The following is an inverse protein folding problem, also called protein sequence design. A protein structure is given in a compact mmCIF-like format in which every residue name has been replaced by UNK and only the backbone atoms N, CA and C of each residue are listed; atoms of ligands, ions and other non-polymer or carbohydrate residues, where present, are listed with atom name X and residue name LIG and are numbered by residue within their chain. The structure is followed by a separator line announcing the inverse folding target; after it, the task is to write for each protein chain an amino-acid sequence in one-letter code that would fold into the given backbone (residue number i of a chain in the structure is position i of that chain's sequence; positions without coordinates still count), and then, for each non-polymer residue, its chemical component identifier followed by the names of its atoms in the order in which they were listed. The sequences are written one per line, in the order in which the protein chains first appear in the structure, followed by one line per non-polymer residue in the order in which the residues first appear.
data_IF_677574155125
#
_entry.id   IF_677574155125
#
_cell.length_a   1.000
_cell.length_b   1.000
_cell.length_c   1.000
_cell.angle_alpha   90.00
_cell.angle_beta   90.00
_cell.angle_gamma   90.00
#
_symmetry.space_group_name_H-M   'P 1'
#
loop_
_entity.id
_entity.type
_entity.pdbx_description
1 polymer ?
#
# COMPACT_ATOMS: atom_id res chain seq x y z
N UNK A 1 -2.88 -20.82 0.45
CA UNK A 1 -3.13 -20.09 1.66
C UNK A 1 -1.77 -18.87 1.50
N UNK A 2 -1.76 -17.79 2.27
CA UNK A 2 -1.31 -16.24 2.40
C UNK A 2 0.24 -17.44 3.47
N UNK A 3 -0.17 -18.01 4.07
CA UNK A 3 1.11 -17.96 5.24
C UNK A 3 0.73 -19.92 5.77
N UNK A 4 1.79 -19.85 6.45
CA UNK A 4 1.88 -21.43 7.74
C UNK A 4 1.11 -20.91 8.40
N UNK A 5 0.78 -19.59 9.10
CA UNK A 5 0.02 -19.14 10.21
C UNK A 5 -1.84 -19.66 10.01
N UNK A 6 -2.04 -19.16 9.05
CA UNK A 6 -3.37 -19.40 8.36
C UNK A 6 -3.50 -20.58 8.36
N UNK A 7 -2.66 -21.85 7.45
CA UNK A 7 -2.75 -22.96 7.23
C UNK A 7 -3.04 -23.36 8.75
N UNK A 8 -2.35 -22.86 9.48
CA UNK A 8 -2.28 -23.94 10.98
C UNK A 8 -3.64 -23.57 12.23
N UNK A 9 -3.87 -22.38 11.55
CA UNK A 9 -5.44 -21.95 12.45
C UNK A 9 -6.65 -22.49 11.50
N UNK A 10 -6.15 -23.31 10.16
CA UNK A 10 -7.19 -23.96 9.44
C UNK A 10 -7.04 -25.51 9.74
N UNK A 11 -6.29 -25.92 10.43
CA UNK A 11 -5.82 -27.27 10.41
C UNK A 11 -5.43 -28.20 9.19
N UNK A 12 -4.85 -27.15 7.93
CA UNK A 12 -4.22 -27.32 6.87
C UNK A 12 -2.91 -28.14 7.03
N UNK A 13 -2.65 -29.25 6.05
CA UNK A 13 -0.91 -29.26 5.97
C UNK A 13 -0.17 -27.92 5.70
N UNK A 14 0.94 -27.98 6.24
CA UNK A 14 2.00 -27.22 5.97
C UNK A 14 2.13 -26.54 4.34
N UNK A 15 2.14 -27.46 3.81
CA UNK A 15 2.37 -27.36 2.10
C UNK A 15 1.15 -26.67 1.41
N UNK A 16 0.00 -26.50 1.99
CA UNK A 16 -0.99 -25.13 1.76
C UNK A 16 -0.24 -23.82 1.74
N UNK A 17 0.47 -23.76 2.94
CA UNK A 17 1.06 -22.19 2.86
C UNK A 17 1.83 -22.02 1.68
N UNK A 18 1.68 -20.94 1.16
CA UNK A 18 2.59 -20.81 0.12
C UNK A 18 2.94 -19.63 0.41
N UNK A 19 2.59 -18.17 -0.67
CA UNK A 19 3.01 -16.90 -0.30
C UNK A 19 1.48 -16.03 -0.89
N UNK A 20 1.45 -14.80 -0.37
CA UNK A 20 0.43 -14.36 -1.49
C UNK A 20 0.78 -14.17 -2.91
N UNK A 21 -0.12 -14.23 -3.85
CA UNK A 21 -0.35 -14.29 -5.00
C UNK A 21 0.62 -12.97 -5.52
N UNK A 22 0.06 -11.90 -4.80
CA UNK A 22 0.47 -10.57 -5.93
C UNK A 22 2.54 -11.11 -6.26
N UNK A 23 2.66 -11.77 -5.59
CA UNK A 23 4.62 -11.75 -5.78
C UNK A 23 4.91 -11.65 -6.95
N UNK A 24 3.38 -12.57 -7.63
CA UNK A 24 3.77 -12.51 -9.21
C UNK A 24 3.89 -11.64 -10.39
N UNK A 25 3.76 -10.41 -9.53
CA UNK A 25 3.70 -9.04 -10.19
C UNK A 25 5.07 -9.33 -11.53
N UNK A 26 6.16 -9.64 -10.11
CA UNK A 26 7.34 -9.66 -11.07
C UNK A 26 7.40 -10.34 -12.55
N UNK A 27 6.54 -11.28 -12.66
CA UNK A 27 6.31 -12.05 -13.52
C UNK A 27 5.75 -11.11 -14.94
N UNK A 28 4.93 -10.40 -14.69
CA UNK A 28 3.93 -9.68 -15.37
C UNK A 28 4.24 -7.96 -15.65
N UNK A 29 5.89 -7.88 -15.03
CA UNK A 29 6.97 -7.35 -15.56
C UNK A 29 8.10 -6.84 -16.08
N UNK A 30 7.81 -7.13 -17.62
CA UNK A 30 8.78 -7.07 -18.50
C UNK A 30 10.41 -6.75 -18.09
N UNK A 31 10.58 -5.28 -17.72
CA UNK A 31 12.29 -4.92 -17.40
C UNK A 31 11.65 -3.96 -16.13
N UNK A 32 12.51 -4.20 -15.12
CA UNK A 32 13.06 -3.39 -13.93
C UNK A 32 13.57 -2.13 -14.69
N UNK A 33 12.85 -0.74 -14.32
CA UNK A 33 13.43 0.18 -14.32
C UNK A 33 14.49 0.34 -13.45
N UNK A 34 15.49 1.41 -13.81
CA UNK A 34 16.71 1.37 -13.01
C UNK A 34 15.72 2.01 -11.76
N UNK A 35 16.65 1.89 -10.46
CA UNK A 35 16.59 2.72 -9.29
C UNK A 35 16.63 3.98 -9.16
N UNK A 36 15.85 4.19 -8.86
CA UNK A 36 16.22 6.04 -8.61
C UNK A 36 16.91 5.98 -6.49
N UNK A 37 17.01 7.30 -6.39
CA UNK A 37 17.40 7.55 -4.50
C UNK A 37 16.36 8.08 -4.05
N UNK A 38 15.21 7.72 -4.60
CA UNK A 38 13.49 8.06 -4.07
C UNK A 38 13.64 6.95 -3.33
N UNK A 39 13.45 7.89 -1.85
CA UNK A 39 12.43 6.79 -1.11
C UNK A 39 10.77 7.16 -0.72
N UNK A 40 10.29 6.12 -0.62
CA UNK A 40 8.69 5.99 -0.77
C UNK A 40 8.13 5.88 0.24
N UNK A 41 6.76 6.36 0.63
CA UNK A 41 5.97 5.61 1.63
C UNK A 41 4.90 5.34 1.30
N UNK A 42 3.96 4.25 1.67
CA UNK A 42 2.18 4.23 1.27
C UNK A 42 2.04 3.78 2.45
N UNK A 43 0.62 4.93 2.85
CA UNK A 43 -0.10 4.23 4.16
C UNK A 43 -1.11 3.17 3.85
N UNK A 44 -1.43 2.37 4.76
CA UNK A 44 -2.56 1.57 4.47
C UNK A 44 -3.76 1.96 3.94
N UNK A 45 -4.84 1.24 3.06
CA UNK A 45 -5.62 2.21 2.63
C UNK A 45 -6.50 3.10 3.49
N UNK A 46 -7.14 2.60 4.60
CA UNK A 46 -7.65 3.57 5.73
C UNK A 46 -7.26 4.44 6.44
N UNK A 47 -5.46 4.46 6.61
CA UNK A 47 -4.62 5.15 7.43
C UNK A 47 -4.61 6.93 6.27
N UNK A 48 -4.93 5.92 4.72
CA UNK A 48 -4.85 7.63 4.07
C UNK A 48 -5.26 8.66 3.94
N UNK A 49 -7.07 8.19 4.25
CA UNK A 49 -7.78 8.86 4.99
C UNK A 49 -7.90 9.58 6.08
N UNK A 50 -6.88 9.17 7.15
CA UNK A 50 -6.94 10.08 8.22
C UNK A 50 -6.05 11.13 8.73
N UNK A 51 -4.99 11.28 7.78
CA UNK A 51 -4.47 12.65 7.75
C UNK A 51 -3.88 12.90 6.03
N UNK A 52 -3.64 14.02 5.56
CA UNK A 52 -2.74 14.73 4.97
C UNK A 52 -1.36 13.75 4.55
N UNK A 53 -1.41 12.58 4.35
CA UNK A 53 -0.24 11.92 4.28
C UNK A 53 0.78 12.30 2.95
N UNK A 54 0.19 12.99 2.18
CA UNK A 54 0.77 13.00 1.09
C UNK A 54 1.63 14.75 1.28
N UNK A 55 1.38 15.80 2.55
CA UNK A 55 1.58 16.42 2.78
C UNK A 55 3.12 16.07 3.83
N UNK A 56 2.49 15.28 5.03
CA UNK A 56 3.88 14.33 5.73
C UNK A 56 5.02 14.20 4.58
N UNK A 57 4.76 13.39 3.80
CA UNK A 57 5.69 13.29 2.95
C UNK A 57 6.30 14.19 2.45
N UNK A 58 5.79 14.96 1.65
CA UNK A 58 6.64 16.03 1.10
C UNK A 58 7.11 17.03 1.69
N UNK A 59 6.86 16.78 3.29
CA UNK A 59 8.04 17.43 4.21
C UNK A 59 9.08 16.96 4.58
N UNK A 60 8.87 15.69 4.65
CA UNK A 60 10.34 14.69 5.02
C UNK A 60 11.01 14.57 3.66
N UNK A 61 10.72 14.76 2.61
CA UNK A 61 11.10 14.65 1.37
C UNK A 61 11.37 13.22 1.04
N UNK A 62 9.97 12.55 1.24
CA UNK A 62 9.83 10.90 0.71
C UNK A 62 8.75 11.19 -0.49
N UNK A 63 8.65 10.02 -1.24
CA UNK A 63 7.77 10.00 -2.37
C UNK A 63 6.18 9.42 -1.80
N UNK A 64 5.14 9.70 -2.43
CA UNK A 64 3.91 9.68 -1.53
C UNK A 64 3.44 8.57 -2.55
N UNK A 65 3.12 7.16 -2.03
CA UNK A 65 2.26 6.55 -3.18
C UNK A 65 1.06 6.17 -2.44
N UNK A 66 0.20 7.21 -3.26
CA UNK A 66 -1.56 6.48 -2.97
C UNK A 66 -1.90 4.84 -3.06
N UNK A 67 -2.48 4.45 -2.22
CA UNK A 67 -2.89 2.91 -2.00
C UNK A 67 -3.76 2.86 -2.92
N UNK A 68 -4.39 3.77 -3.32
CA UNK A 68 -5.46 3.73 -4.24
C UNK A 68 -5.73 4.53 -5.48
N UNK A 69 -4.23 4.44 -5.89
CA UNK A 69 -4.05 5.45 -7.41
C UNK A 69 -3.52 4.13 -8.61
N UNK A 70 -3.80 3.92 -9.72
CA UNK A 70 -3.67 3.26 -10.88
C UNK A 70 -2.44 2.27 -10.39
N UNK A 71 -2.80 0.91 -10.71
CA UNK A 71 -1.82 -0.05 -10.05
C UNK A 71 -0.67 -0.21 -10.99
N UNK A 72 -0.71 0.07 -12.31
CA UNK A 72 0.71 0.30 -13.27
C UNK A 72 1.57 1.19 -12.76
N UNK A 73 0.85 2.78 -12.47
CA UNK A 73 1.28 3.42 -11.62
C UNK A 73 2.26 2.91 -10.47
N UNK A 74 1.61 2.55 -9.60
CA UNK A 74 1.64 2.25 -8.15
C UNK A 74 3.40 1.23 -8.26
N UNK A 75 3.11 0.10 -9.44
CA UNK A 75 4.33 -0.91 -9.50
C UNK A 75 5.11 -0.29 -10.15
N UNK A 76 5.19 0.91 -10.96
CA UNK A 76 6.30 1.75 -11.45
C UNK A 76 7.05 2.93 -10.56
N UNK A 77 6.60 3.20 -9.15
CA UNK A 77 6.68 3.89 -8.44
C UNK A 77 7.94 3.11 -7.48
N UNK A 78 6.90 2.45 -6.86
CA UNK A 78 7.81 1.13 -6.24
C UNK A 78 8.96 0.69 -6.67
N UNK A 79 8.55 0.25 -7.77
CA UNK A 79 9.91 -0.28 -8.72
C UNK A 79 11.27 1.01 -9.00
N UNK A 80 10.97 1.63 -8.85
CA UNK A 80 11.92 2.65 -9.12
C UNK A 80 12.80 3.52 -7.48
N UNK A 81 11.96 3.03 -6.30
CA UNK A 81 12.26 3.37 -5.15
C UNK A 81 13.43 2.94 -4.83
N UNK A 82 14.62 3.75 -3.88
CA UNK A 82 15.35 3.37 -3.25
C UNK A 82 14.74 2.16 -2.56
N UNK A 83 14.06 2.52 -1.52
CA UNK A 83 13.39 1.63 -0.55
C UNK A 83 12.08 1.74 -0.42
N UNK A 84 11.09 1.34 0.61
CA UNK A 84 9.65 1.33 0.28
C UNK A 84 9.39 1.19 1.92
N UNK A 85 9.27 2.48 2.29
CA UNK A 85 8.50 2.31 4.27
C UNK A 85 7.40 1.95 3.92
N UNK A 86 6.49 0.82 4.37
CA UNK A 86 5.47 0.56 4.05
C UNK A 86 4.11 0.04 5.07
N UNK A 87 3.32 0.72 5.34
CA UNK A 87 2.02 0.56 6.20
C UNK A 87 1.12 -0.60 5.41
N UNK A 88 1.00 0.00 3.98
CA UNK A 88 0.38 -1.28 3.33
C UNK A 88 1.35 -2.49 3.19
N UNK A 89 0.42 -3.61 3.42
CA UNK A 89 0.80 -4.86 3.40
C UNK A 89 1.05 -5.12 1.83
N UNK A 90 0.31 -4.94 0.69
CA UNK A 90 0.39 -5.01 -0.77
C UNK A 90 1.94 -4.29 -1.12
N UNK A 91 1.88 -3.19 -0.41
CA UNK A 91 3.04 -2.23 -0.58
C UNK A 91 4.90 -3.07 -0.60
N UNK A 92 4.76 -3.68 0.82
CA UNK A 92 5.54 -4.46 1.00
C UNK A 92 5.64 -5.76 0.06
N UNK A 93 4.88 -6.43 -0.35
CA UNK A 93 4.62 -7.24 -1.32
C UNK A 93 5.27 -7.45 -2.69
N UNK A 94 4.43 -6.41 -2.93
CA UNK A 94 5.08 -5.77 -4.46
C UNK A 94 6.66 -5.42 -4.54
N UNK A 95 7.18 -4.33 -3.23
CA UNK A 95 8.02 -4.37 -3.17
C UNK A 95 9.28 -5.33 -3.28
N UNK A 96 9.01 -6.30 -2.31
CA UNK A 96 9.74 -7.64 -2.42
C UNK A 96 9.81 -8.48 -3.90
N UNK A 97 8.89 -8.45 -4.47
CA UNK A 97 8.35 -9.17 -5.95
C UNK A 97 9.44 -8.84 -6.50
N UNK A 98 9.50 -7.60 -6.51
CA UNK A 98 10.58 -6.53 -7.80
C UNK A 98 11.48 -6.41 -7.38
N UNK A 99 12.31 -6.83 -6.01
CA UNK A 99 13.70 -6.87 -5.49
C UNK A 99 13.89 -5.16 -4.92
N UNK A 100 12.71 -4.44 -4.32
CA UNK A 100 13.06 -3.42 -4.06
C UNK A 100 13.08 -3.36 -2.20
N UNK A 101 13.62 -3.08 -1.63
CA UNK A 101 14.00 -3.34 -0.08
C UNK A 101 13.01 -2.41 0.60
N UNK A 102 12.21 -3.15 1.52
CA UNK A 102 11.22 -2.44 2.15
C UNK A 102 10.98 -2.41 3.90
N UNK A 103 10.15 -1.42 4.44
CA UNK A 103 10.54 -1.66 6.19
C UNK A 103 9.16 -1.70 6.33
N UNK A 104 9.03 -2.41 7.09
CA UNK A 104 7.16 -2.60 7.75
C UNK A 104 6.98 -1.32 8.31
N UNK A 105 5.89 -0.36 8.67
CA UNK A 105 5.44 0.51 9.65
C UNK A 105 4.40 0.74 9.93
N UNK A 106 3.62 0.51 11.34
CA UNK A 106 2.60 0.78 11.76
C UNK A 106 2.27 2.34 12.11
N UNK A 107 1.39 2.91 11.77
CA UNK A 107 0.72 4.30 12.23
C UNK A 107 -0.45 3.61 12.71
N UNK A 108 -1.13 2.66 13.05
CA UNK A 108 -2.58 3.14 13.64
C UNK A 108 -3.05 1.46 13.98
N UNK A 109 -3.81 1.22 14.82
CA UNK A 109 -4.38 -0.19 15.55
C UNK A 109 -5.06 -1.04 14.91
N UNK A 110 -6.00 -0.22 13.65
CA UNK A 110 -6.03 -1.32 12.42
C UNK A 110 -5.26 -2.27 11.67
N UNK A 111 -4.12 -1.97 11.78
CA UNK A 111 -3.09 -2.41 10.97
C UNK A 111 -2.97 -4.01 11.32
N UNK A 112 -3.78 -5.16 10.82
CA UNK A 112 -3.67 -6.27 10.91
C UNK A 112 -2.61 -7.24 11.16
N UNK A 113 -1.92 -7.26 12.14
CA UNK A 113 -0.10 -7.92 12.56
C UNK A 113 -0.74 -9.09 12.08
N UNK A 114 -1.12 -10.01 12.34
CA UNK A 114 -2.02 -11.30 11.91
C UNK A 114 -1.21 -11.67 10.36
N UNK A 115 -2.08 -10.82 9.60
CA UNK A 115 -1.75 -10.85 7.91
C UNK A 115 -0.20 -10.46 8.15
N UNK A 116 0.39 -9.39 8.34
CA UNK A 116 2.01 -9.60 8.10
C UNK A 116 2.61 -10.78 8.74
N UNK A 117 2.60 -10.83 9.70
CA UNK A 117 3.27 -12.11 10.65
C UNK A 117 3.22 -12.89 9.56
N UNK A 118 1.58 -13.73 8.90
CA UNK A 118 1.58 -14.51 7.88
C UNK A 118 2.57 -14.77 7.01
N UNK A 119 1.78 -13.44 6.32
CA UNK A 119 2.69 -13.31 5.18
C UNK A 119 4.66 -13.11 5.23
N UNK A 120 5.09 -12.57 6.10
CA UNK A 120 6.33 -12.49 6.45
C UNK A 120 6.94 -14.06 6.67
N UNK A 121 6.25 -15.22 7.44
CA UNK A 121 6.73 -16.51 7.91
C UNK A 121 6.82 -17.34 6.64
N UNK A 122 5.27 -16.85 5.67
CA UNK A 122 5.35 -17.39 4.39
C UNK A 122 7.07 -17.32 3.65
N UNK A 123 7.19 -16.32 3.55
CA UNK A 123 8.77 -16.07 2.88
C UNK A 123 10.15 -15.89 4.00
N UNK A 124 9.97 -17.04 5.20
CA UNK A 124 11.15 -17.29 6.19
C UNK A 124 11.45 -15.82 6.93
N UNK A 125 11.18 -14.57 6.44
CA UNK A 125 11.00 -12.97 7.40
C UNK A 125 10.11 -13.05 8.90
N UNK A 126 11.11 -12.45 9.66
CA UNK A 126 10.47 -12.51 10.75
C UNK A 126 9.72 -10.89 10.59
N UNK A 127 8.37 -10.17 11.03
CA UNK A 127 7.96 -9.49 11.08
C UNK A 127 7.81 -8.33 12.57
N UNK A 128 8.72 -7.33 12.37
CA UNK A 128 8.69 -6.54 13.53
C UNK A 128 8.93 -5.27 12.77
N UNK A 129 7.14 -4.49 12.80
CA UNK A 129 7.40 -3.23 12.30
C UNK A 129 7.77 -2.14 13.17
N UNK A 130 7.98 -1.09 12.83
CA UNK A 130 8.28 0.54 13.35
C UNK A 130 6.96 1.28 13.59
N UNK A 131 6.80 1.21 15.32
CA UNK A 131 5.63 2.45 15.12
C UNK A 131 5.50 3.66 15.17
N UNK A 132 4.48 4.07 14.76
CA UNK A 132 4.47 6.05 14.00
C UNK A 132 3.31 6.26 14.81
N UNK A 133 3.58 7.84 15.77
CA UNK A 133 2.42 8.50 16.25
C UNK A 133 1.32 8.73 15.23
N UNK A 134 0.16 7.85 15.89
CA UNK A 134 -1.37 7.94 15.36
C UNK A 134 -1.43 9.84 14.75
N UNK A 135 -1.70 9.98 13.73
CA UNK A 135 -1.99 11.75 13.03
C UNK A 135 -3.37 11.15 12.75
N UNK A 136 -4.09 11.95 13.74
CA UNK A 136 -5.72 12.28 13.00
C UNK A 136 -5.52 13.84 12.57
N UNK A 137 -5.96 14.16 11.78
CA UNK A 137 -6.36 15.40 10.59
C UNK A 137 -7.36 15.00 9.70
N UNK A 138 -8.65 14.22 10.06
CA UNK A 138 -9.45 14.21 9.14
C UNK A 138 -10.57 15.43 8.78
N UNK A 139 -10.49 16.42 9.49
CA UNK A 139 -11.47 17.59 9.25
C UNK A 139 -11.73 17.92 7.91
N UNK A 140 -10.39 18.35 7.09
CA UNK A 140 -10.35 18.40 5.79
C UNK A 140 -10.67 17.32 4.74
N UNK A 141 -11.27 16.81 5.15
CA UNK A 141 -11.86 15.55 4.08
C UNK A 141 -12.97 14.59 4.72
N UNK A 142 -13.40 15.43 5.61
CA UNK A 142 -14.95 15.16 6.25
C UNK A 142 -15.76 16.54 6.05
N UNK A 143 -17.08 15.71 5.79
CA UNK A 143 -18.04 16.72 6.13
C UNK A 143 -18.68 17.54 7.32
N UNK A 144 -19.25 18.74 7.36
CA UNK A 144 -19.74 19.66 8.03
C UNK A 144 -20.84 18.90 8.85
N UNK A 145 -21.37 18.19 8.69
CA UNK A 145 -22.18 17.66 9.04
C UNK A 145 -21.79 15.94 9.92
N UNK A 146 -20.90 15.91 9.39
CA UNK A 146 -20.27 14.48 10.14
C UNK A 146 -19.66 15.33 11.38
N UNK A 147 -18.77 16.22 10.98
CA UNK A 147 -18.14 16.48 11.97
C UNK A 147 -19.04 17.28 12.87
N UNK A 148 -19.83 17.51 12.85
CA UNK A 148 -21.13 18.33 14.28
C UNK A 148 -21.78 16.90 14.61
N UNK A 149 -22.03 15.89 14.56
CA UNK A 149 -22.86 14.60 14.56
C UNK A 149 -21.39 14.05 15.81
N UNK A 150 -20.20 14.00 14.90
CA UNK A 150 -18.72 13.62 15.76
C UNK A 150 -19.18 14.21 17.18
N UNK A 151 -18.82 16.02 17.11
CA UNK A 151 -18.43 16.36 18.41
C UNK A 151 -19.98 16.44 19.33
N UNK A 152 -21.12 16.14 18.97
CA UNK A 152 -22.15 15.53 19.53
C UNK A 152 -22.07 14.30 20.48
N UNK A 153 -21.69 13.46 19.30
CA UNK A 153 -21.78 12.35 19.77
C UNK A 153 -20.46 12.03 21.27
N UNK A 154 -19.31 12.75 21.14
CA UNK A 154 -18.33 13.18 22.01
C UNK A 154 -18.75 13.28 22.89
N UNK A 155 -19.44 14.64 23.28
CA UNK A 155 -20.37 15.29 24.38
C UNK A 155 -21.06 14.14 24.95
N UNK A 156 -21.65 13.54 24.56
CA UNK A 156 -23.16 12.35 25.31
C UNK A 156 -21.65 11.13 25.61
N UNK A 157 -21.18 10.55 25.25
CA UNK A 157 -20.09 9.73 25.26
C UNK A 157 -19.78 10.09 26.81
N UNK A 158 -18.77 11.28 26.99
CA UNK A 158 -18.24 11.88 27.98
C UNK A 158 -19.24 12.03 29.16
N UNK A 159 -21.06 12.31 28.89
CA UNK A 159 -21.66 12.34 29.97
C UNK A 159 -22.02 11.03 30.30
N UNK A 160 -21.81 9.85 29.63
CA UNK A 160 -21.81 8.34 30.15
C UNK A 160 -22.89 7.77 29.12
N UNK A 161 -23.80 8.51 28.58
CA UNK A 161 -24.66 8.08 27.55
C UNK A 161 -23.78 7.47 25.92
N UNK A 162 -23.82 5.69 26.16
CA UNK A 162 -23.59 5.44 25.07
C UNK A 162 -24.55 4.66 24.62
N UNK A 163 -24.50 4.09 23.42
CA UNK A 163 -24.97 3.00 22.69
C UNK A 163 -24.26 2.56 21.53
N UNK A 164 -25.04 0.53 21.82
CA UNK A 164 -23.66 -0.08 21.22
C UNK A 164 -24.37 -0.07 20.04
N UNK A 165 -25.23 0.60 19.19
CA UNK A 165 -25.68 0.84 17.92
C UNK A 165 -25.01 1.52 17.03
N UNK A 166 -24.21 2.80 17.95
CA UNK A 166 -23.76 4.06 17.16
C UNK A 166 -22.58 4.12 16.34
N UNK A 167 -22.66 4.19 15.48
CA UNK A 167 -21.16 4.24 15.03
C UNK A 167 -20.37 5.03 15.37
N UNK A 168 -18.75 5.05 16.00
CA UNK A 168 -17.88 5.54 16.64
C UNK A 168 -18.12 6.79 15.99
N UNK A 169 -17.79 8.25 17.09
CA UNK A 169 -17.56 9.20 16.41
C UNK A 169 -16.39 9.09 15.68
N UNK A 170 -15.83 10.49 14.36
CA UNK A 170 -14.19 10.41 14.04
C UNK A 170 -13.26 10.76 15.14
N UNK A 171 -12.33 10.69 15.16
CA UNK A 171 -11.22 10.66 15.99
C UNK A 171 -10.80 12.17 16.34
N UNK A 172 -10.12 12.27 17.53
CA UNK A 172 -10.19 13.69 18.17
C UNK A 172 -8.79 14.47 16.92
N UNK A 173 -8.59 15.68 16.30
CA UNK A 173 -7.84 16.29 15.76
C UNK A 173 -6.68 15.98 16.76
N UNK A 174 -5.41 15.70 16.34
CA UNK A 174 -4.42 15.99 16.93
C UNK A 174 -3.06 16.28 16.39
N UNK A 175 -3.52 17.04 15.24
CA UNK A 175 -2.29 17.39 14.50
C UNK A 175 -1.41 18.31 15.05
N UNK A 176 -1.90 19.63 15.83
CA UNK A 176 -0.82 20.06 16.33
C UNK A 176 -0.07 19.21 17.55
N UNK A 177 -0.34 18.47 18.24
CA UNK A 177 0.62 17.98 19.17
C UNK A 177 1.45 16.88 18.54
N UNK A 178 1.00 15.98 17.65
CA UNK A 178 1.74 14.92 16.63
C UNK A 178 3.07 15.02 15.71
N UNK A 179 2.13 15.86 15.22
CA UNK A 179 2.93 16.83 14.01
C UNK A 179 4.43 16.78 13.22
N UNK A 180 5.02 16.78 15.02
CA UNK A 180 6.54 16.84 14.64
C UNK A 180 7.38 15.81 15.26
N UNK A 181 6.44 14.79 15.93
CA UNK A 181 7.26 13.64 16.38
C UNK A 181 6.59 12.79 14.97
N UNK A 182 5.79 12.76 14.22
CA UNK A 182 5.89 11.95 13.18
C UNK A 182 6.65 12.17 11.41
N UNK A 183 6.61 13.53 11.75
CA UNK A 183 8.53 14.10 10.84
C UNK A 183 9.24 13.65 11.08
N UNK A 184 9.55 13.89 12.89
CA UNK A 184 10.78 13.64 13.35
C UNK A 184 11.24 11.39 12.72
N UNK A 185 10.23 10.91 13.40
CA UNK A 185 10.18 9.61 13.31
C UNK A 185 10.35 9.08 11.59
N UNK A 186 9.74 9.66 11.14
CA UNK A 186 9.79 8.97 9.17
C UNK A 186 11.33 9.82 8.61
N UNK A 187 11.50 10.93 9.06
CA UNK A 187 12.94 11.14 8.83
C UNK A 187 13.88 10.40 9.69
N UNK A 188 13.97 9.72 10.99
CA UNK A 188 14.85 8.98 11.20
C UNK A 188 14.88 7.81 10.40
N UNK A 189 13.57 7.12 10.04
CA UNK A 189 13.51 5.96 9.45
C UNK A 189 14.26 5.65 7.85
N UNK A 190 13.90 7.03 7.54
CA UNK A 190 14.35 7.41 5.76
C UNK A 190 15.67 6.91 6.08
N UNK A 191 16.32 7.45 7.22
CA UNK A 191 18.16 8.14 7.51
C UNK A 191 18.98 6.68 7.84
N UNK A 192 18.11 5.96 8.90
CA UNK A 192 18.35 4.76 9.12
C UNK A 192 17.68 3.28 9.28
N UNK A 193 17.07 2.95 8.24
CA UNK A 193 16.06 2.10 8.01
C UNK A 193 16.62 0.83 8.20
N UNK A 194 15.58 -0.28 8.72
CA UNK A 194 15.81 -1.63 8.96
C UNK A 194 15.21 -2.30 7.73
N UNK A 195 15.91 -2.46 6.88
CA UNK A 195 15.21 -2.74 5.78
C UNK A 195 15.41 -4.45 5.47
N UNK A 196 14.17 -4.84 5.29
CA UNK A 196 13.53 -6.25 5.01
C UNK A 196 14.08 -6.11 3.15
N UNK A 197 14.46 -7.78 2.95
CA UNK A 197 14.39 -8.14 1.52
C UNK A 197 14.33 -9.82 1.99
N UNK A 198 13.38 -10.43 0.73
CA UNK A 198 13.13 -12.11 1.12
C UNK A 198 14.36 -13.03 0.30
N UNK A 199 14.70 -13.91 0.61
CA UNK A 199 15.76 -14.69 -0.39
C UNK A 199 15.04 -14.67 -1.47
N UNK A 200 16.14 -14.59 -2.54
CA UNK A 200 15.44 -14.85 -3.87
C UNK A 200 15.32 -16.12 -4.15
N UNK A 201 15.83 -17.29 -3.50
CA UNK A 201 15.64 -18.77 -3.36
C UNK A 201 14.14 -19.17 -2.58
N UNK A 202 13.91 -18.59 -1.73
CA UNK A 202 12.79 -18.94 -1.02
C UNK A 202 11.40 -18.27 -1.83
N UNK A 203 11.85 -16.88 -2.74
CA UNK A 203 10.97 -16.25 -3.39
C UNK A 203 10.46 -16.89 -4.80
N UNK A 204 11.39 -17.43 -5.13
CA UNK A 204 11.37 -18.35 -6.61
C UNK A 204 10.61 -19.80 -6.14
N UNK A 205 10.90 -20.17 -4.87
CA UNK A 205 10.17 -21.35 -4.87
C UNK A 205 8.74 -20.97 -4.41
N UNK A 206 8.32 -20.04 -4.19
CA UNK A 206 6.95 -19.58 -3.67
C UNK A 206 5.91 -19.28 -4.64
N UNK A 207 7.09 -18.92 -6.04
CA UNK A 207 6.36 -17.99 -7.16
C UNK A 207 6.39 -19.63 -7.99
N UNK A 208 7.29 -20.24 -7.85
CA UNK A 208 6.67 -21.54 -8.70
C UNK A 208 5.68 -22.39 -8.22
N UNK A 209 5.47 -23.18 -7.04
CA UNK A 209 4.80 -23.49 -6.23
C UNK A 209 3.21 -22.61 -6.47
N UNK A 210 2.95 -21.51 -6.21
CA UNK A 210 1.70 -20.31 -6.44
C UNK A 210 1.51 -21.22 -8.18
N UNK A 211 2.19 -20.79 -9.19
CA UNK A 211 2.31 -21.37 -10.79
C UNK A 211 1.88 -22.73 -10.72
N UNK A 212 2.77 -23.61 -9.84
CA UNK A 212 2.11 -25.02 -10.16
C UNK A 212 0.59 -25.23 -9.53
N UNK A 213 0.30 -24.91 -8.31
CA UNK A 213 -1.12 -24.44 -8.16
C UNK A 213 -1.98 -24.52 -8.82
N UNK A 214 -2.37 -23.10 -9.41
CA UNK A 214 -2.53 -22.48 -10.67
C UNK A 214 -3.03 -23.31 -11.96
N UNK A 215 -1.63 -24.08 -12.41
CA UNK A 215 -1.82 -24.67 -13.42
C UNK A 215 -2.49 -25.82 -13.23
N UNK A 216 -2.42 -26.80 -12.05
CA UNK A 216 -3.27 -27.49 -11.86
C UNK A 216 -4.71 -27.36 -11.32
N UNK A 217 -5.17 -26.42 -10.70
CA UNK A 217 -6.40 -25.49 -10.83
C UNK A 217 -7.18 -25.30 -12.19
N UNK A 218 -6.45 -24.98 -12.68
CA UNK A 218 -6.51 -24.48 -14.46
C UNK A 218 -7.18 -25.62 -15.04
N UNK A 219 -6.29 -26.64 -15.13
CA UNK A 219 -6.03 -28.59 -15.69
C UNK A 219 -7.73 -29.14 -14.75
N UNK A 220 -7.89 -28.79 -13.72
CA UNK A 220 -9.26 -29.56 -13.17
C UNK A 220 -10.64 -28.74 -12.98
N UNK A 221 -10.01 -27.53 -13.31
CA UNK A 221 -11.59 -26.69 -13.69
C UNK A 221 -11.85 -26.64 -15.56
N UNK A 222 -10.85 -27.34 -16.14
CA UNK A 222 -10.87 -27.32 -17.83
C UNK A 222 -10.97 -25.55 -18.25
N UNK A 223 -10.32 -24.71 -17.55
CA UNK A 223 -9.93 -23.62 -17.94
C UNK A 223 -9.01 -23.36 -19.23
N UNK A 224 -8.21 -24.44 -19.70
CA UNK A 224 -7.42 -24.91 -20.67
C UNK A 224 -7.72 -23.68 -22.25
N UNK A 225 -8.94 -23.76 -22.32
CA UNK A 225 -9.36 -23.12 -23.25
C UNK A 225 -8.61 -21.75 -23.80
N UNK A 226 -8.39 -21.24 -25.18
CA UNK A 226 -7.91 -20.14 -25.49
C UNK A 226 -8.84 -19.02 -24.69
N UNK A 227 -7.87 -18.03 -24.02
CA UNK A 227 -7.90 -16.73 -23.70
C UNK A 227 -8.58 -16.21 -24.34
N UNK A 228 -9.97 -15.14 -23.81
CA UNK A 228 -11.27 -14.75 -24.76
C UNK A 228 -10.34 -13.56 -25.27
N UNK A 229 -11.21 -13.50 -26.62
CA UNK A 229 -9.89 -12.18 -27.07
C UNK A 229 -9.76 -10.82 -26.54
N UNK A 230 -10.53 -9.76 -25.60
CA UNK A 230 -10.38 -9.39 -24.87
C UNK A 230 -9.17 -9.39 -23.87
N UNK A 231 -8.63 -10.42 -23.85
CA UNK A 231 -7.32 -10.32 -22.38
C UNK A 231 -6.29 -10.61 -23.21
N UNK A 232 -6.48 -10.81 -24.47
CA UNK A 232 -5.15 -11.64 -25.57
C UNK A 232 -5.09 -10.05 -25.72
N UNK A 233 -5.74 -8.77 -26.37
CA UNK A 233 -5.32 -7.65 -26.39
C UNK A 233 -4.61 -6.95 -25.80
N UNK A 234 -3.31 -6.35 -26.51
CA UNK A 234 -2.76 -5.37 -25.88
C UNK A 234 -3.43 -4.16 -25.48
N UNK A 235 -3.35 -3.99 -23.89
CA UNK A 235 -3.58 -1.92 -23.67
C UNK A 235 -3.70 -1.60 -24.11
N UNK A 236 -3.87 -0.74 -25.07
CA UNK A 236 -3.49 0.21 -26.20
C UNK A 236 -3.34 1.71 -25.17
N UNK A 237 -2.01 2.37 -25.26
CA UNK A 237 -1.55 3.25 -24.58
C UNK A 237 -3.23 4.53 -24.45
N UNK A 238 -3.52 4.97 -23.59
CA UNK A 238 -4.23 5.90 -23.55
C UNK A 238 -4.28 7.16 -24.66
N UNK A 239 -4.83 6.70 -25.32
CA UNK A 239 -5.08 8.61 -26.35
C UNK A 239 -5.10 9.57 -25.67
N UNK A 240 -3.91 10.47 -26.03
CA UNK A 240 -3.76 11.73 -25.49
C UNK A 240 -4.77 12.30 -26.12
N UNK A 241 -5.71 12.93 -25.38
CA UNK A 241 -6.68 13.88 -25.71
C UNK A 241 -6.21 15.36 -26.18
N UNK A 242 -6.17 16.10 -27.11
CA UNK A 242 -5.62 17.54 -27.66
C UNK A 242 -6.45 18.48 -26.29
N UNK A 243 -5.07 18.83 -25.26
CA UNK A 243 -5.69 19.94 -25.00
C UNK A 243 -6.30 21.48 -25.81
N UNK A 244 -7.73 21.10 -26.18
CA UNK A 244 -8.60 22.72 -26.62
C UNK A 244 -8.43 23.88 -25.33
N UNK A 245 -7.46 24.51 -25.88
CA UNK A 245 -7.42 26.37 -25.20
C UNK A 245 -6.30 26.90 -25.46
N UNK A 246 -5.72 27.94 -26.24
CA UNK A 246 -5.07 28.54 -26.33
C UNK A 246 -5.23 29.25 -27.50
N UNK A 247 -5.65 30.29 -27.48
CA UNK A 247 -5.66 31.67 -28.89
C UNK A 247 -4.22 32.27 -28.93
N UNK A 248 -4.33 32.53 -30.40
CA UNK A 248 -2.71 33.02 -30.97
C UNK A 248 -2.37 34.56 -30.19
N UNK A 249 -1.33 34.45 -30.17
CA UNK A 249 -0.51 35.94 -29.95
C UNK A 249 -0.43 36.25 -31.75
N UNK A 250 -0.64 37.82 -31.52
CA UNK A 250 -0.91 38.94 -32.23
C UNK A 250 0.85 38.93 -32.78
N UNK A 251 1.24 39.15 -33.98
CA UNK A 251 1.98 39.78 -34.40
C UNK A 251 2.38 41.39 -33.73
N UNK A 252 3.45 42.09 -33.63
CA UNK A 252 3.95 43.03 -33.99
C UNK A 252 5.20 43.00 -34.65
N UNK A 253 5.32 43.91 -35.68
CA UNK A 253 6.43 43.67 -36.68
C UNK A 253 7.26 45.09 -36.31
N UNK A 254 8.48 45.41 -36.53
CA UNK A 254 9.45 46.18 -36.65
C UNK A 254 9.51 47.59 -35.42
N UNK A 255 11.07 47.01 -35.27
CA UNK A 255 12.22 47.80 -35.69
C UNK A 255 13.75 47.79 -35.37
#
# INVERSE_FOLDING_TARGET
MRGPKTADYLGLSPDFAITDPAILVSELVPKRPSQTSMVSYMPHHVSAYQADWAEVCRQVGLTYLDPTADIHQTILQISRSKFVIAEAMHAAIVADALRVPWMPVRAYQHILEFKWQDWCASLKMAYAPEDLPELWDIEPFSNKKELFKSAIKKGLIRLGMDAKSWTPPLPTNNRQQVWQSVLDKLTQLKNAPTLYLSDARVQDDAKRRLMETMDAFSARMDLAGPLPPEVAAPVAPPRATPHAGGQPAAAFLAS
#
